data_IF_788758875115
#
_entry.id   IF_788758875115
#
_cell.length_a   1.000
_cell.length_b   1.000
_cell.length_c   1.000
_cell.angle_alpha   90.00
_cell.angle_beta   90.00
_cell.angle_gamma   90.00
#
_symmetry.space_group_name_H-M   'P 1'
#
loop_
_entity.id
_entity.type
_entity.pdbx_description
1 polymer ?
#
# COMPACT_ATOMS: atom_id res chain seq x y z
N UNK A 1 7.51 12.64 -23.70
CA UNK A 1 6.95 12.80 -21.88
C UNK A 1 6.09 11.78 -21.43
N UNK A 2 5.02 11.40 -21.98
CA UNK A 2 4.25 10.23 -21.77
C UNK A 2 4.81 9.09 -21.55
N UNK A 3 5.83 8.49 -21.94
CA UNK A 3 6.42 7.54 -21.89
C UNK A 3 7.19 7.25 -20.98
N UNK A 4 8.48 8.60 -21.16
CA UNK A 4 8.83 9.07 -19.67
C UNK A 4 8.27 8.77 -18.30
N UNK A 5 7.33 8.95 -18.39
CA UNK A 5 6.51 9.14 -16.80
C UNK A 5 5.88 7.47 -16.43
N UNK A 6 5.16 7.03 -17.69
CA UNK A 6 5.05 5.57 -17.73
C UNK A 6 6.22 4.92 -16.78
N UNK A 7 7.13 4.91 -17.87
CA UNK A 7 8.29 3.97 -17.21
C UNK A 7 8.83 4.27 -16.09
N UNK A 8 8.90 5.60 -15.35
CA UNK A 8 9.29 6.25 -14.16
C UNK A 8 8.19 5.64 -12.97
N UNK A 9 6.75 5.84 -13.50
CA UNK A 9 5.73 5.69 -12.54
C UNK A 9 5.91 4.06 -12.28
N UNK A 10 6.33 3.16 -13.30
CA UNK A 10 6.35 1.81 -13.64
C UNK A 10 7.70 1.66 -12.25
N UNK A 11 8.17 1.63 -12.99
CA UNK A 11 10.15 1.56 -12.14
C UNK A 11 9.52 1.94 -10.31
N UNK A 12 9.09 3.13 -10.07
CA UNK A 12 8.57 3.30 -8.71
C UNK A 12 7.60 2.53 -7.85
N UNK A 13 6.90 2.13 -9.28
CA UNK A 13 5.89 1.05 -8.80
C UNK A 13 6.29 -0.14 -7.98
N UNK A 14 6.88 -0.74 -9.07
CA UNK A 14 8.14 -2.14 -8.87
C UNK A 14 8.63 -2.06 -7.37
N UNK A 15 9.76 -0.98 -7.43
CA UNK A 15 10.64 -1.08 -6.90
C UNK A 15 10.12 -0.86 -5.40
N UNK A 16 8.61 0.09 -5.46
CA UNK A 16 8.16 0.36 -3.41
C UNK A 16 7.55 -0.76 -3.50
N UNK A 17 7.06 -1.62 -3.91
CA UNK A 17 5.93 -2.96 -3.41
C UNK A 17 7.56 -3.62 -3.62
N UNK A 18 8.75 -4.12 -4.05
CA UNK A 18 9.59 -4.83 -3.81
C UNK A 18 9.87 -4.48 -2.02
N UNK A 19 10.00 -3.33 -2.21
CA UNK A 19 11.09 -2.89 -0.98
C UNK A 19 9.89 -2.90 0.14
N UNK A 20 8.69 -2.76 -0.02
CA UNK A 20 7.98 -3.13 0.99
C UNK A 20 7.40 -5.14 1.65
N UNK A 21 7.57 -5.10 0.55
CA UNK A 21 7.28 -6.91 0.55
C UNK A 21 8.94 -7.51 1.37
N UNK A 22 10.34 -6.78 0.61
CA UNK A 22 11.36 -6.98 1.64
C UNK A 22 11.09 -6.52 2.96
N UNK A 23 10.49 -5.56 3.29
CA UNK A 23 10.86 -5.03 4.59
C UNK A 23 9.97 -5.72 5.70
N UNK A 24 9.04 -6.34 5.17
CA UNK A 24 7.48 -6.79 6.28
C UNK A 24 8.30 -8.45 6.39
N UNK A 25 9.06 -8.98 4.71
CA UNK A 25 9.88 -10.42 5.33
C UNK A 25 11.11 -10.34 5.89
N UNK A 26 11.80 -9.40 5.87
CA UNK A 26 12.62 -9.02 7.22
C UNK A 26 12.37 -8.49 8.81
N UNK A 27 10.99 -8.00 8.90
CA UNK A 27 10.55 -8.21 10.22
C UNK A 27 9.92 -9.55 10.65
N UNK A 28 9.29 -10.47 9.41
CA UNK A 28 8.96 -11.72 10.21
C UNK A 28 9.69 -12.58 10.56
N UNK A 29 11.09 -12.25 9.83
CA UNK A 29 12.51 -13.29 9.78
C UNK A 29 12.53 -13.06 11.23
N UNK A 30 12.32 -12.29 12.32
CA UNK A 30 12.78 -12.36 13.23
C UNK A 30 12.05 -12.69 14.64
N UNK A 31 12.35 -14.01 15.35
CA UNK A 31 10.98 -14.66 16.13
C UNK A 31 11.07 -13.14 17.02
N UNK A 32 11.84 -12.48 17.56
CA UNK A 32 11.20 -11.89 18.45
C UNK A 32 10.14 -11.10 18.52
N UNK A 33 9.25 -10.83 17.21
CA UNK A 33 8.50 -9.79 16.32
C UNK A 33 7.51 -10.61 16.31
N UNK A 34 7.18 -11.79 16.72
CA UNK A 34 6.06 -12.37 17.27
C UNK A 34 5.07 -11.92 17.89
N UNK A 35 3.60 -11.82 16.70
CA UNK A 35 2.33 -11.05 17.57
C UNK A 35 2.71 -9.54 17.13
N UNK A 36 3.79 -8.59 16.75
CA UNK A 36 3.73 -7.55 16.63
C UNK A 36 3.56 -7.06 14.92
N UNK A 37 2.85 -5.96 14.43
CA UNK A 37 3.09 -5.30 13.02
C UNK A 37 4.01 -4.48 13.39
N UNK A 38 4.43 -4.91 12.20
CA UNK A 38 5.51 -4.13 11.02
C UNK A 38 5.21 -2.86 11.22
N UNK A 39 6.48 -1.83 11.60
CA UNK A 39 5.93 -0.60 11.75
C UNK A 39 7.52 0.62 10.79
N UNK A 40 8.39 -0.32 10.26
CA UNK A 40 9.26 -0.02 9.61
C UNK A 40 9.29 0.16 8.06
N UNK A 41 10.33 1.36 7.91
CA UNK A 41 10.12 1.74 6.18
C UNK A 41 8.73 2.21 6.25
N UNK A 42 8.24 1.73 4.77
CA UNK A 42 7.31 1.98 4.03
C UNK A 42 6.03 1.59 5.02
N UNK A 43 5.91 0.62 5.76
CA UNK A 43 4.77 0.55 6.80
C UNK A 43 4.69 1.23 7.91
N UNK A 44 5.69 2.55 8.24
CA UNK A 44 5.50 3.67 8.89
C UNK A 44 4.39 4.50 8.71
N UNK A 45 4.35 4.60 7.15
CA UNK A 45 3.67 5.44 6.39
C UNK A 45 1.99 5.32 5.77
N UNK A 46 1.96 4.10 5.59
CA UNK A 46 0.62 3.09 4.91
C UNK A 46 0.76 1.51 5.85
N UNK A 47 -0.52 1.26 6.16
CA UNK A 47 -0.62 -0.19 6.73
C UNK A 47 -0.95 -1.31 5.56
N UNK A 48 -0.69 -0.70 4.44
CA UNK A 48 -0.47 -1.64 2.77
C UNK A 48 -0.11 -0.72 1.88
N UNK A 49 1.45 -0.75 1.94
CA UNK A 49 1.86 0.11 1.43
C UNK A 49 2.45 -0.79 -0.31
N UNK A 50 2.28 -2.57 0.29
CA UNK A 50 2.51 -2.82 -1.26
C UNK A 50 1.36 -3.19 -2.22
N UNK A 51 0.21 -3.04 -1.53
CA UNK A 51 -1.32 -2.71 -2.62
C UNK A 51 -1.23 -1.01 -2.89
N UNK A 52 -0.46 -0.14 -2.21
CA UNK A 52 -0.56 1.21 -2.90
C UNK A 52 -0.03 1.18 -3.90
N UNK A 53 1.61 0.75 -3.70
CA UNK A 53 2.09 0.38 -5.31
C UNK A 53 1.84 -0.20 -6.35
N UNK A 54 1.24 -1.59 -6.05
CA UNK A 54 0.06 -2.41 -7.02
C UNK A 54 -0.69 -1.42 -7.81
N UNK A 55 -1.35 -0.62 -6.70
CA UNK A 55 -2.07 0.42 -7.64
C UNK A 55 -1.48 1.11 -8.37
N UNK A 56 -0.41 2.14 -7.68
CA UNK A 56 0.21 3.11 -8.53
C UNK A 56 0.41 2.53 -9.93
N UNK A 57 1.18 1.36 -10.09
CA UNK A 57 1.54 0.93 -11.57
C UNK A 57 0.77 0.93 -12.39
N UNK A 58 -0.78 0.93 -12.23
CA UNK A 58 -1.52 0.67 -13.06
C UNK A 58 -1.33 2.29 -13.72
N UNK A 59 -0.80 3.62 -13.58
CA UNK A 59 -1.25 4.61 -13.98
C UNK A 59 0.00 4.64 -14.94
N UNK A 60 0.76 3.41 -15.11
CA UNK A 60 1.93 3.79 -16.12
C UNK A 60 0.95 3.22 -17.09
N UNK A 61 0.23 2.67 -17.35
CA UNK A 61 -0.38 2.46 -18.51
C UNK A 61 -1.53 3.45 -19.02
N UNK A 62 -1.96 3.88 -18.08
CA UNK A 62 -2.49 5.57 -18.43
C UNK A 62 -1.65 6.48 -18.98
N UNK A 63 -0.68 6.49 -18.33
CA UNK A 63 0.71 7.85 -19.12
C UNK A 63 0.87 6.85 -20.55
N UNK A 64 0.96 5.51 -20.60
CA UNK A 64 1.10 5.14 -22.05
C UNK A 64 -0.02 5.48 -22.71
N UNK A 65 -1.27 5.41 -22.69
CA UNK A 65 -2.66 5.46 -23.53
C UNK A 65 -2.57 7.02 -23.89
N UNK A 66 -2.38 8.01 -22.77
CA UNK A 66 -2.15 9.45 -23.47
C UNK A 66 -2.14 9.50 -24.74
N UNK A 67 -1.07 9.14 -25.19
CA UNK A 67 -0.92 9.40 -26.62
C UNK A 67 -1.99 8.98 -27.63
N UNK A 68 -2.73 8.17 -27.25
CA UNK A 68 -3.96 7.45 -28.20
C UNK A 68 -5.20 7.31 -28.22
N UNK A 69 -5.50 8.70 -27.31
CA UNK A 69 -6.87 9.22 -27.59
C UNK A 69 -7.95 8.48 -26.77
N UNK A 70 -7.66 7.23 -26.45
CA UNK A 70 -8.82 6.52 -26.09
C UNK A 70 -8.17 5.97 -24.09
N UNK A 71 -7.26 7.13 -23.60
CA UNK A 71 -7.12 7.22 -22.36
C UNK A 71 -7.79 6.97 -21.39
N UNK A 72 -8.96 7.81 -21.38
CA UNK A 72 -10.64 6.85 -20.17
C UNK A 72 -10.28 5.74 -19.86
N UNK A 73 -10.40 4.87 -20.66
CA UNK A 73 -10.41 3.32 -20.77
C UNK A 73 -9.41 2.75 -19.92
N UNK A 74 -8.07 3.53 -19.97
CA UNK A 74 -7.09 2.71 -18.60
C UNK A 74 -7.16 3.22 -17.15
N UNK A 75 -8.07 4.26 -17.16
CA UNK A 75 -8.65 4.60 -15.48
C UNK A 75 -9.33 3.82 -15.11
N UNK A 76 -9.76 2.67 -16.09
CA UNK A 76 -10.99 1.78 -15.32
C UNK A 76 -10.29 0.94 -14.46
N UNK A 77 -8.75 0.46 -14.62
CA UNK A 77 -8.40 -0.52 -14.30
C UNK A 77 -7.83 0.21 -12.47
N UNK A 78 -7.09 1.35 -12.75
CA UNK A 78 -7.19 1.57 -11.08
C UNK A 78 -8.24 2.15 -10.50
N UNK A 79 -9.45 2.75 -10.78
CA UNK A 79 -10.49 2.52 -10.30
C UNK A 79 -11.39 1.63 -9.93
N UNK A 80 -11.60 0.31 -10.36
CA UNK A 80 -11.56 -0.70 -10.20
C UNK A 80 -10.93 -1.63 -9.04
N UNK A 81 -9.47 -1.60 -9.58
CA UNK A 81 -8.30 -1.80 -8.15
C UNK A 81 -8.49 -1.61 -6.66
N UNK A 82 -9.31 0.08 -7.02
CA UNK A 82 -9.26 0.63 -5.52
C UNK A 82 -10.53 0.57 -5.02
N UNK A 83 -11.55 0.31 -5.89
CA UNK A 83 -12.56 -0.43 -5.30
C UNK A 83 -12.63 -1.71 -4.77
N UNK A 84 -12.02 -2.69 -5.08
CA UNK A 84 -11.76 -4.01 -4.48
C UNK A 84 -10.79 -4.06 -3.47
N UNK A 85 -9.65 -3.38 -3.54
CA UNK A 85 -9.12 -3.13 -2.33
C UNK A 85 -9.71 -2.64 -1.13
N UNK A 86 -10.15 -1.66 -1.15
CA UNK A 86 -11.34 -1.30 -0.09
C UNK A 86 -12.41 -1.80 0.51
N UNK A 87 -13.38 -2.41 -0.74
CA UNK A 87 -14.43 -2.75 -0.07
C UNK A 87 -14.43 -4.44 0.11
N UNK A 88 -13.90 -5.01 -1.29
CA UNK A 88 -14.19 -6.31 -1.36
C UNK A 88 -13.14 -7.71 -0.70
N UNK A 89 -12.47 -7.50 -1.02
CA UNK A 89 -11.21 -8.20 -0.77
C UNK A 89 -9.91 -7.66 0.08
N UNK A 90 -9.17 -7.05 -0.11
CA UNK A 90 -7.95 -6.81 -0.44
C UNK A 90 -7.92 -6.08 1.46
N UNK A 91 -7.85 -4.92 1.31
CA UNK A 91 -7.93 -4.12 2.57
C UNK A 91 -8.90 -4.90 4.31
N UNK A 92 -10.19 -5.15 3.61
CA UNK A 92 -10.98 -5.99 4.67
C UNK A 92 -10.54 -6.63 4.94
N UNK A 93 -9.75 -7.47 4.17
CA UNK A 93 -9.81 -9.51 4.52
C UNK A 93 -8.22 -9.25 5.68
N UNK A 94 -7.16 -8.26 4.91
CA UNK A 94 -6.28 -8.62 5.61
C UNK A 94 -6.11 -7.85 6.61
N UNK A 95 -6.61 -6.99 6.87
CA UNK A 95 -7.38 -6.16 8.25
C UNK A 95 -8.02 -6.84 9.25
N UNK A 96 -8.90 -7.44 9.05
CA UNK A 96 -9.73 -8.38 9.89
C UNK A 96 -8.51 -10.05 10.39
N UNK A 97 -7.87 -10.10 9.20
CA UNK A 97 -6.71 -11.19 9.97
C UNK A 97 -5.83 -10.97 10.65
N UNK A 98 -5.05 -9.48 10.32
CA UNK A 98 -4.26 -8.88 11.64
C UNK A 98 -4.83 -8.27 12.50
N UNK A 99 -6.13 -8.34 12.64
CA UNK A 99 -6.87 -7.78 14.14
C UNK A 99 -6.97 -9.19 15.11
N UNK A 100 -7.13 -10.16 14.42
CA UNK A 100 -7.02 -11.80 14.81
C UNK A 100 -5.50 -12.34 15.94
N UNK A 101 -4.86 -11.70 14.54
CA UNK A 101 -3.66 -12.68 14.84
C UNK A 101 -2.60 -11.31 15.85
N UNK A 102 -2.74 -10.68 15.74
CA UNK A 102 -1.67 -9.14 16.50
C UNK A 102 -3.32 -8.42 17.54
N UNK A 103 -4.39 -8.36 17.59
CA UNK A 103 -5.15 -7.24 18.49
C UNK A 103 -4.61 -6.23 18.52
N UNK A 104 -4.87 -5.93 20.02
CA UNK A 104 -4.88 -4.00 20.01
C UNK A 104 -3.34 -3.70 19.49
N UNK A 105 -2.40 -3.96 19.37
CA UNK A 105 -1.17 -3.79 19.13
C UNK A 105 -1.70 -3.21 17.41
N UNK A 106 -2.49 -4.14 16.33
CA UNK A 106 -2.76 -4.20 15.09
C UNK A 106 -3.68 -2.37 15.28
N UNK A 107 -4.78 -2.70 16.34
CA UNK A 107 -5.62 -1.38 16.33
C UNK A 107 -4.71 0.08 16.58
N UNK A 108 -3.71 -0.02 17.27
CA UNK A 108 -2.99 1.31 17.68
C UNK A 108 -2.62 1.34 16.44
N UNK A 109 -2.08 0.70 15.78
CA UNK A 109 -0.84 0.98 14.04
C UNK A 109 -2.40 1.20 12.80
N UNK A 110 -3.72 0.80 13.25
CA UNK A 110 -4.75 1.50 12.85
C UNK A 110 -5.41 2.83 12.63
N UNK A 111 -5.12 3.06 14.19
CA UNK A 111 -5.13 4.34 14.70
C UNK A 111 -4.19 5.54 14.25
N UNK A 112 -3.07 5.36 14.09
CA UNK A 112 -1.55 6.18 13.91
C UNK A 112 -0.94 6.13 12.44
N UNK A 113 -1.64 5.18 11.80
CA UNK A 113 -1.17 4.74 10.10
C UNK A 113 -2.13 4.72 9.55
N UNK A 114 -2.15 5.49 7.97
CA UNK A 114 -2.83 5.87 6.91
C UNK A 114 -2.92 4.07 6.41
N UNK A 115 -4.35 3.74 5.92
CA UNK A 115 -4.28 2.86 5.81
C UNK A 115 -4.18 2.31 3.99
N UNK A 116 -3.98 3.12 3.30
CA UNK A 116 -3.68 3.05 2.02
C UNK A 116 -2.62 3.77 1.52
N UNK A 117 -2.52 5.47 1.62
CA UNK A 117 -1.82 6.74 1.17
C UNK A 117 -0.69 6.37 1.65
N UNK A 118 0.32 6.93 1.44
CA UNK A 118 1.27 6.94 2.48
C UNK A 118 1.11 8.16 2.48
N UNK A 119 1.03 8.56 4.29
CA UNK A 119 1.01 9.62 4.86
C UNK A 119 2.24 9.54 6.15
N UNK A 120 2.08 10.77 6.65
CA UNK A 120 3.06 11.19 8.06
C UNK A 120 2.09 10.22 9.03
N UNK A 121 2.98 9.25 9.68
CA UNK A 121 2.26 8.82 11.32
C UNK A 121 1.34 9.90 12.15
N UNK A 122 0.53 9.43 12.46
CA UNK A 122 -0.18 10.42 13.36
C UNK A 122 0.13 9.72 14.98
N UNK A 123 0.51 10.57 15.98
CA UNK A 123 0.71 10.47 17.18
C UNK A 123 -0.12 10.53 18.12
N UNK A 124 -0.45 9.69 18.75
CA UNK A 124 -1.54 9.11 19.39
C UNK A 124 -1.34 10.49 20.60
N UNK A 125 -2.34 11.11 20.68
CA UNK A 125 -2.00 12.38 21.56
C UNK A 125 -2.73 12.27 23.10
N UNK A 126 -3.47 10.81 23.02
CA UNK A 126 -4.29 10.70 24.42
C UNK A 126 -3.04 9.49 25.16
N UNK A 127 -1.88 8.87 24.65
CA UNK A 127 -0.89 8.00 25.02
C UNK A 127 0.28 8.41 25.03
N UNK A 128 0.69 8.97 26.14
CA UNK A 128 2.27 10.00 25.88
C UNK A 128 2.97 8.61 25.85
#
# INVERSE_FOLDING_TARGET
LWFTLAVAVFAISVSGESLADSQLAAFRGNPGNRGKTCRKGLWAWSRHPNYFFEWLHWFAYFFLAVGGGQFWFSLVGPVLMLAFLYRVSGIPWTEAQALRSRGEDYVRYQNEVSAFFPLLPKTDKGNP
#
